data_IF_045432802989
#
_entry.id   IF_045432802989
#
_cell.length_a   1.000
_cell.length_b   1.000
_cell.length_c   1.000
_cell.angle_alpha   90.00
_cell.angle_beta   90.00
_cell.angle_gamma   90.00
#
_symmetry.space_group_name_H-M   'P 1'
#
loop_
_entity.id
_entity.type
_entity.pdbx_description
1 polymer ?
#
# COMPACT_ATOMS: atom_id res chain seq x y z
N UNK A 1 -15.90 -12.34 -9.00
CA UNK A 1 -15.39 -11.32 -7.60
C UNK A 1 -14.16 -11.59 -7.61
N UNK A 2 -13.06 -10.40 -7.53
CA UNK A 2 -11.84 -10.67 -7.21
C UNK A 2 -11.86 -9.80 -5.73
N UNK A 3 -11.60 -11.07 -4.65
CA UNK A 3 -11.59 -10.30 -2.82
C UNK A 3 -10.14 -11.11 -2.41
N UNK A 4 -9.44 -10.28 -1.98
CA UNK A 4 -7.82 -10.13 -1.98
C UNK A 4 -7.75 -11.77 -0.59
N UNK A 5 -7.10 -11.89 -0.62
CA UNK A 5 -7.17 -13.19 0.73
C UNK A 5 -6.97 -12.32 1.74
N UNK A 6 -5.96 -11.35 1.79
CA UNK A 6 -5.42 -10.43 3.52
C UNK A 6 -5.76 -8.77 2.84
N UNK A 7 -6.91 -8.78 2.57
CA UNK A 7 -7.98 -7.78 2.59
C UNK A 7 -6.85 -6.64 1.72
N UNK A 8 -5.75 -6.68 1.00
CA UNK A 8 -4.95 -5.74 0.42
C UNK A 8 -4.99 -5.46 -0.61
N UNK A 9 -5.43 -5.30 -2.27
CA UNK A 9 -5.39 -4.74 -3.35
C UNK A 9 -4.94 -3.70 -3.97
N UNK A 10 -3.79 -3.94 -5.18
CA UNK A 10 -3.08 -3.11 -5.61
C UNK A 10 -3.39 -3.05 -6.69
N UNK A 11 -2.98 -1.84 -8.03
CA UNK A 11 -3.33 -1.29 -8.94
C UNK A 11 -1.85 -0.91 -9.36
N UNK A 12 -1.86 -0.87 -10.94
CA UNK A 12 -0.50 -0.31 -11.57
C UNK A 12 0.72 -0.26 -11.89
N UNK A 13 1.75 0.37 -12.78
CA UNK A 13 2.95 -0.21 -12.69
C UNK A 13 3.54 -0.38 -11.29
N UNK A 14 3.28 0.26 -10.26
CA UNK A 14 4.15 0.48 -8.85
C UNK A 14 3.59 -0.80 -7.74
N UNK A 15 2.42 -1.54 -8.42
CA UNK A 15 1.63 -2.48 -7.55
C UNK A 15 2.11 -3.30 -6.34
N UNK A 16 2.97 -3.92 -7.23
CA UNK A 16 3.87 -5.27 -6.82
C UNK A 16 4.45 -5.00 -5.32
N UNK A 17 5.30 -3.71 -5.85
CA UNK A 17 6.10 -3.42 -4.77
C UNK A 17 5.37 -2.81 -3.81
N UNK A 18 4.11 -2.03 -3.51
CA UNK A 18 3.19 -1.54 -2.85
C UNK A 18 2.58 -3.04 -1.93
N UNK A 19 1.84 -3.73 -2.72
CA UNK A 19 1.60 -4.79 -2.21
C UNK A 19 2.47 -5.79 -1.17
N UNK A 20 3.46 -5.86 -1.72
CA UNK A 20 4.72 -6.42 -1.28
C UNK A 20 5.02 -5.48 0.16
N UNK A 21 5.01 -4.78 0.46
CA UNK A 21 5.34 -3.39 1.60
C UNK A 21 4.40 -3.78 2.59
N UNK A 22 2.76 -3.77 1.89
CA UNK A 22 1.66 -3.75 2.55
C UNK A 22 1.35 -4.70 3.47
N UNK A 23 1.62 -5.74 2.52
CA UNK A 23 1.53 -7.23 3.08
C UNK A 23 2.59 -8.05 4.22
N UNK A 24 3.62 -7.55 3.92
CA UNK A 24 4.98 -7.20 5.43
C UNK A 24 4.63 -6.44 6.62
N UNK A 25 3.68 -5.15 6.45
CA UNK A 25 3.80 -4.30 7.62
C UNK A 25 2.68 -4.76 8.10
N UNK A 26 1.09 -5.45 7.46
CA UNK A 26 0.39 -5.46 7.89
C UNK A 26 0.31 -6.77 9.29
N UNK A 27 1.42 -7.90 8.46
CA UNK A 27 1.75 -8.87 9.54
C UNK A 27 2.82 -8.40 10.42
N UNK A 28 3.95 -7.74 10.28
CA UNK A 28 4.56 -7.27 11.50
C UNK A 28 4.69 -6.51 11.95
N UNK A 29 4.14 -5.03 11.74
CA UNK A 29 3.84 -3.83 12.40
C UNK A 29 2.20 -3.18 12.77
N UNK A 30 1.96 -4.32 13.93
CA UNK A 30 0.44 -4.19 14.58
C UNK A 30 0.09 -2.76 14.81
N UNK A 31 1.13 -2.05 15.12
CA UNK A 31 0.86 -0.79 16.00
C UNK A 31 0.31 0.21 14.32
N UNK A 32 0.95 0.05 13.08
CA UNK A 32 0.64 0.85 12.02
C UNK A 32 -0.85 0.71 11.94
N UNK A 33 -1.40 1.94 11.27
CA UNK A 33 -2.99 1.76 11.23
C UNK A 33 -2.86 1.76 9.50
N UNK A 34 -3.95 1.47 8.88
CA UNK A 34 -4.53 1.02 7.58
C UNK A 34 -4.11 2.86 6.52
N UNK A 35 -4.16 3.47 6.99
CA UNK A 35 -3.13 4.70 6.73
C UNK A 35 -1.82 4.45 6.21
N UNK A 36 -0.98 4.43 7.56
CA UNK A 36 0.14 4.64 7.66
C UNK A 36 0.83 3.52 6.98
N UNK A 37 0.18 2.25 6.77
CA UNK A 37 0.42 1.06 6.22
C UNK A 37 0.55 1.53 4.62
N UNK A 38 -0.52 1.93 3.98
CA UNK A 38 -0.98 2.74 2.52
C UNK A 38 0.06 3.84 2.43
N UNK A 39 0.63 4.59 2.71
CA UNK A 39 1.48 5.75 3.31
C UNK A 39 2.92 5.41 2.23
N UNK A 40 3.43 4.41 3.57
CA UNK A 40 5.05 3.77 3.70
C UNK A 40 4.56 3.04 2.23
N UNK A 41 3.40 2.11 2.02
CA UNK A 41 3.48 1.19 0.71
C UNK A 41 3.98 1.87 -0.67
N UNK A 42 2.73 3.03 -0.43
CA UNK A 42 3.16 4.04 -1.86
C UNK A 42 4.50 4.49 -1.89
N UNK A 43 5.11 5.02 -0.83
CA UNK A 43 6.63 5.78 -0.94
C UNK A 43 7.71 4.60 -1.26
N UNK A 44 7.00 3.58 -0.79
CA UNK A 44 8.35 2.25 -1.18
C UNK A 44 7.98 1.83 -2.74
N UNK A 45 7.07 1.83 -3.13
CA UNK A 45 6.66 2.01 -4.80
C UNK A 45 7.07 3.33 -5.70
N UNK A 46 7.20 4.01 -4.54
CA UNK A 46 7.55 5.52 -5.82
C UNK A 46 9.02 5.41 -5.88
N UNK A 47 9.87 5.04 -4.64
CA UNK A 47 11.08 4.66 -4.85
C UNK A 47 12.06 3.68 -5.84
N UNK A 48 10.83 2.69 -6.19
CA UNK A 48 11.81 1.69 -6.98
C UNK A 48 10.87 1.92 -8.87
N UNK A 49 9.61 1.87 -8.70
CA UNK A 49 8.58 2.15 -9.76
C UNK A 49 8.84 3.39 -10.15
N UNK A 50 9.33 3.69 -11.86
CA UNK A 50 10.03 5.36 -12.42
C UNK A 50 8.34 6.20 -12.60
N UNK A 51 7.28 5.04 -12.69
CA UNK A 51 5.79 5.25 -12.84
C UNK A 51 5.47 5.85 -11.83
N UNK A 52 6.01 5.58 -10.50
CA UNK A 52 4.94 5.96 -9.45
C UNK A 52 5.87 7.13 -9.15
N UNK A 53 5.46 8.05 -8.22
CA UNK A 53 5.70 8.92 -7.39
C UNK A 53 5.42 9.67 -5.96
N UNK A 54 6.24 10.43 -5.56
CA UNK A 54 5.66 10.86 -3.78
C UNK A 54 4.24 11.53 -3.61
N UNK A 55 4.42 12.19 -4.77
CA UNK A 55 2.47 13.11 -4.65
C UNK A 55 1.47 12.12 -4.90
N UNK A 56 1.28 11.47 -3.52
CA UNK A 56 0.40 10.80 -3.05
C UNK A 56 -1.16 11.52 -2.44
N UNK A 57 -1.98 10.80 -2.86
CA UNK A 57 -3.49 11.10 -2.58
C UNK A 57 -4.03 9.95 -1.89
N UNK A 58 -4.15 9.93 -0.65
CA UNK A 58 -4.93 9.01 0.54
C UNK A 58 -6.32 9.32 0.94
N UNK A 59 -7.27 8.80 1.10
CA UNK A 59 -8.54 9.11 1.13
C UNK A 59 -8.49 7.45 2.67
N UNK A 60 -9.46 7.79 3.35
CA UNK A 60 -9.92 7.34 4.37
C UNK A 60 -11.19 7.02 4.51
N UNK A 61 -12.36 5.97 4.40
CA UNK A 61 -13.67 5.79 5.26
C UNK A 61 -13.73 5.97 6.72
N UNK A 62 -14.36 7.07 7.34
CA UNK A 62 -14.75 7.01 8.48
C UNK A 62 -16.21 6.34 9.03
N UNK A 63 -15.95 5.99 10.09
CA UNK A 63 -16.97 5.06 10.69
C UNK A 63 -18.70 5.60 10.22
#
# INVERSE_FOLDING_TARGET
VIEPDDNIATIGSGGSYALSAARAMSKHAKELTAKQIVEESLNIAADIDIYTNHNLSIIEIED
#
